data_IF_681505916860
#
_entry.id   IF_681505916860
#
_cell.length_a   1.000
_cell.length_b   1.000
_cell.length_c   1.000
_cell.angle_alpha   90.00
_cell.angle_beta   90.00
_cell.angle_gamma   90.00
#
_symmetry.space_group_name_H-M   'P 1'
#
loop_
_entity.id
_entity.type
_entity.pdbx_description
1 polymer ?
#
# COMPACT_ATOMS: atom_id res chain seq x y z
N UNK A 1 50.21 39.84 37.29
CA UNK A 1 49.41 39.03 36.05
C UNK A 1 48.70 37.77 36.94
N UNK A 2 47.19 38.56 36.80
CA UNK A 2 46.24 37.34 37.89
C UNK A 2 45.60 37.18 36.44
N UNK A 3 45.85 35.29 36.40
CA UNK A 3 44.85 34.45 35.51
C UNK A 3 43.44 34.40 36.12
N UNK A 4 42.12 34.78 35.17
CA UNK A 4 40.86 34.67 35.54
C UNK A 4 40.50 33.75 34.62
N UNK A 5 40.34 32.67 34.78
CA UNK A 5 39.17 31.42 34.85
C UNK A 5 38.16 31.82 33.68
N UNK A 6 38.33 31.33 32.75
CA UNK A 6 37.24 30.76 32.20
C UNK A 6 36.65 29.34 31.90
N UNK A 7 35.75 29.30 32.50
CA UNK A 7 34.89 27.59 32.00
C UNK A 7 33.79 28.45 31.28
N UNK A 8 33.89 27.41 30.23
CA UNK A 8 32.55 27.05 29.25
C UNK A 8 31.31 27.83 29.37
N UNK A 9 30.54 27.88 28.35
CA UNK A 9 29.59 27.96 28.02
C UNK A 9 29.03 27.87 26.65
N UNK A 10 28.44 26.62 26.78
CA UNK A 10 27.89 26.53 25.39
C UNK A 10 26.57 27.03 25.13
N UNK A 11 26.73 27.19 23.55
CA UNK A 11 24.71 28.18 23.54
C UNK A 11 24.62 27.50 21.49
N UNK A 12 24.19 26.74 21.80
CA UNK A 12 23.20 25.98 20.72
C UNK A 12 22.46 26.81 19.98
N UNK A 13 22.43 26.50 18.49
CA UNK A 13 21.69 26.63 17.38
C UNK A 13 21.05 25.97 16.25
N UNK A 14 21.13 24.54 16.52
CA UNK A 14 20.84 23.86 15.77
C UNK A 14 18.86 23.18 16.30
N UNK A 15 18.46 23.98 15.66
CA UNK A 15 16.81 24.18 16.35
C UNK A 15 15.93 24.16 14.82
N UNK A 16 16.19 23.29 13.76
CA UNK A 16 15.17 23.35 12.86
C UNK A 16 14.70 22.13 12.22
N UNK A 17 15.14 20.95 12.47
CA UNK A 17 14.61 19.60 11.91
C UNK A 17 14.04 18.48 12.77
N UNK A 18 12.97 19.17 13.63
CA UNK A 18 12.44 18.47 14.66
C UNK A 18 10.71 19.01 14.52
N UNK A 19 10.11 19.59 13.11
CA UNK A 19 8.97 19.21 12.94
C UNK A 19 8.12 17.69 11.83
N UNK A 20 8.47 16.83 12.68
CA UNK A 20 8.25 15.67 12.98
C UNK A 20 6.61 15.72 12.53
N UNK A 21 6.50 15.15 11.25
CA UNK A 21 4.77 15.16 10.41
C UNK A 21 4.35 13.88 10.69
N UNK A 22 3.17 14.37 11.71
CA UNK A 22 2.43 13.35 12.77
C UNK A 22 1.73 12.62 11.86
N UNK A 23 1.81 12.91 11.09
CA UNK A 23 0.50 12.10 9.52
C UNK A 23 0.24 10.73 10.39
N UNK A 24 0.98 9.79 10.77
CA UNK A 24 0.29 8.33 11.36
C UNK A 24 -1.38 8.36 11.85
N UNK A 25 -1.20 9.11 12.93
CA UNK A 25 -2.77 9.23 13.63
C UNK A 25 -3.65 9.67 12.33
N UNK A 26 -3.65 11.01 11.69
CA UNK A 26 -4.79 11.09 11.07
C UNK A 26 -5.06 9.78 10.09
N UNK A 27 -4.27 9.70 10.00
CA UNK A 27 -4.15 8.72 8.14
C UNK A 27 -4.77 7.57 9.38
N UNK A 28 -4.77 6.71 10.08
CA UNK A 28 -5.55 5.94 10.48
C UNK A 28 -6.67 5.66 10.69
N UNK A 29 -7.03 7.11 11.65
CA UNK A 29 -8.40 7.54 11.87
C UNK A 29 -9.60 7.81 10.32
N UNK A 30 -8.73 8.37 9.06
CA UNK A 30 -9.13 7.89 7.83
C UNK A 30 -9.76 6.56 7.56
N UNK A 31 -8.62 5.55 7.52
CA UNK A 31 -9.03 4.22 7.53
C UNK A 31 -10.05 3.88 8.41
N UNK A 32 -9.92 4.12 9.74
CA UNK A 32 -11.01 4.08 10.72
C UNK A 32 -12.55 4.26 9.62
N UNK A 33 -12.64 5.71 9.58
CA UNK A 33 -13.56 6.43 9.24
C UNK A 33 -14.31 5.36 7.55
N UNK A 34 -13.09 4.95 6.79
CA UNK A 34 -13.76 4.97 5.42
C UNK A 34 -14.35 3.57 5.83
N UNK A 35 -13.46 2.25 6.58
CA UNK A 35 -13.86 1.18 7.06
C UNK A 35 -15.82 1.50 7.56
N UNK A 36 -15.45 1.71 8.72
CA UNK A 36 -17.22 2.64 9.05
C UNK A 36 -17.74 3.02 7.56
N UNK A 37 -17.99 3.15 7.03
CA UNK A 37 -18.18 3.60 5.53
C UNK A 37 -18.55 2.64 4.84
N UNK A 38 -17.49 1.74 4.40
CA UNK A 38 -17.56 0.52 3.93
C UNK A 38 -19.05 -0.86 4.77
N UNK A 39 -18.64 -0.60 5.88
CA UNK A 39 -19.74 -1.76 6.35
C UNK A 39 -20.87 -1.41 6.98
N UNK A 40 -21.20 -0.06 6.57
CA UNK A 40 -22.38 0.56 6.28
C UNK A 40 -23.37 0.82 5.19
N UNK A 41 -22.44 0.64 4.30
CA UNK A 41 -23.25 0.88 2.64
C UNK A 41 -22.44 0.09 1.72
N UNK A 42 -21.42 -0.56 1.98
CA UNK A 42 -20.39 -0.84 0.84
C UNK A 42 -20.42 -0.39 0.20
N UNK A 43 -20.06 1.31 0.17
CA UNK A 43 -18.95 1.95 -0.60
C UNK A 43 -17.37 1.92 -0.35
N UNK A 44 -16.62 2.12 -1.59
CA UNK A 44 -15.36 1.77 -1.11
C UNK A 44 -14.59 2.51 -1.02
N UNK A 45 -12.88 3.12 -0.28
CA UNK A 45 -12.42 4.51 -0.10
C UNK A 45 -10.72 3.99 -0.29
N UNK A 46 -10.30 5.36 -1.41
CA UNK A 46 -8.89 5.01 -1.83
C UNK A 46 -8.14 6.41 -0.88
N UNK A 47 -7.24 5.76 -0.23
CA UNK A 47 -6.17 6.94 0.22
C UNK A 47 -4.96 6.96 -0.70
N UNK A 48 -4.96 7.96 -1.40
CA UNK A 48 -3.73 7.95 -2.01
C UNK A 48 -2.70 8.38 -1.09
N UNK A 49 -1.56 7.76 -0.96
CA UNK A 49 -0.47 7.87 0.39
C UNK A 49 0.92 8.50 0.04
N UNK A 50 0.65 8.51 -1.64
CA UNK A 50 1.85 9.87 -2.28
C UNK A 50 1.65 10.89 -2.15
N UNK A 51 0.10 11.67 -2.21
CA UNK A 51 -0.49 13.01 -1.48
C UNK A 51 -0.14 13.41 -0.21
N UNK A 52 0.38 12.56 0.45
CA UNK A 52 0.64 12.67 1.92
C UNK A 52 2.10 12.81 2.40
N UNK A 53 2.45 14.29 3.09
CA UNK A 53 3.65 13.88 3.55
C UNK A 53 4.09 13.34 4.46
N UNK A 54 4.90 12.42 4.04
CA UNK A 54 5.51 11.66 5.42
C UNK A 54 6.88 12.34 5.77
N UNK A 55 7.13 11.90 7.11
CA UNK A 55 8.16 12.50 7.76
C UNK A 55 9.44 10.83 8.03
N UNK A 56 10.16 11.19 8.37
CA UNK A 56 11.20 10.06 8.61
C UNK A 56 10.97 8.90 9.59
N UNK A 57 10.52 7.59 8.86
CA UNK A 57 9.85 6.75 9.44
C UNK A 57 8.48 5.98 9.82
N UNK A 58 7.09 7.31 9.33
CA UNK A 58 6.03 7.78 9.14
C UNK A 58 5.42 6.49 8.36
N UNK A 59 5.84 6.47 7.35
CA UNK A 59 5.30 5.12 6.50
C UNK A 59 5.86 3.88 6.66
N UNK A 60 6.68 3.46 7.44
CA UNK A 60 7.39 2.16 7.96
C UNK A 60 6.26 1.76 9.47
N UNK A 61 6.12 2.75 10.29
CA UNK A 61 5.33 3.45 11.58
C UNK A 61 3.80 2.81 11.02
N UNK A 62 3.51 3.52 10.04
CA UNK A 62 2.07 3.32 9.25
C UNK A 62 1.58 1.38 8.73
N UNK A 63 2.69 1.29 8.51
CA UNK A 63 2.62 0.00 7.92
C UNK A 63 3.13 -0.96 8.96
N UNK A 64 3.59 -0.92 10.14
CA UNK A 64 3.22 -1.97 10.89
C UNK A 64 2.50 -1.55 12.04
N UNK A 65 1.77 -0.61 11.95
CA UNK A 65 0.69 -0.24 12.98
C UNK A 65 -0.71 -0.71 12.09
N UNK A 66 -0.74 -0.94 10.31
CA UNK A 66 -1.78 -1.84 9.60
C UNK A 66 -1.62 -3.20 9.86
N UNK A 67 0.51 -3.70 9.66
CA UNK A 67 0.30 -4.86 9.88
C UNK A 67 0.13 -5.46 8.64
N UNK A 68 -0.02 -7.29 8.74
CA UNK A 68 -0.29 -7.53 7.55
C UNK A 68 -0.82 -9.03 7.96
N UNK A 69 -2.12 -9.15 7.11
CA UNK A 69 -3.61 -9.61 7.24
C UNK A 69 -3.16 -11.51 6.42
N UNK A 70 -3.90 -12.16 5.45
CA UNK A 70 -3.70 -13.52 5.48
C UNK A 70 -3.88 -13.39 4.35
N UNK A 71 -3.93 -12.09 3.19
CA UNK A 71 -4.16 -12.06 1.83
C UNK A 71 -3.05 -11.49 1.47
N UNK A 72 -1.94 -11.98 0.28
CA UNK A 72 -1.20 -11.28 -0.46
C UNK A 72 -0.74 -11.52 -1.91
N UNK A 73 -0.72 -10.92 -2.46
CA UNK A 73 -0.93 -10.84 -4.26
C UNK A 73 0.40 -10.06 -4.61
N UNK A 74 0.92 -10.57 -5.44
CA UNK A 74 1.72 -9.87 -6.45
C UNK A 74 1.75 -10.42 -7.99
N UNK A 75 0.92 -8.88 -8.59
CA UNK A 75 1.13 -8.92 -10.12
C UNK A 75 2.74 -8.28 -11.01
N UNK A 76 2.75 -8.93 -11.92
CA UNK A 76 3.76 -8.88 -12.53
C UNK A 76 3.43 -8.03 -14.07
N UNK A 77 2.95 -7.36 -14.22
CA UNK A 77 2.23 -6.86 -15.67
C UNK A 77 2.41 -5.62 -15.80
N UNK A 78 3.17 -5.11 -16.40
CA UNK A 78 3.81 -4.01 -16.63
C UNK A 78 4.40 -2.76 -15.42
N UNK A 79 4.88 -4.05 -15.27
CA UNK A 79 5.67 -3.31 -13.05
C UNK A 79 5.08 -3.99 -12.67
N UNK A 80 5.83 -3.90 -11.33
CA UNK A 80 5.63 -4.49 -10.03
C UNK A 80 4.33 -4.12 -9.02
N UNK A 81 3.46 -4.87 -9.03
CA UNK A 81 2.60 -4.62 -7.72
C UNK A 81 2.64 -5.50 -6.98
N UNK A 82 2.30 -4.99 -5.52
CA UNK A 82 2.00 -5.80 -4.61
C UNK A 82 0.84 -5.33 -3.91
N UNK A 83 -0.33 -5.93 -3.65
CA UNK A 83 -1.11 -5.89 -3.31
C UNK A 83 -1.69 -7.01 -1.55
N UNK A 84 -1.69 -5.87 -0.88
CA UNK A 84 -1.69 -6.97 0.75
C UNK A 84 -2.59 -6.43 1.70
N UNK A 85 -3.71 -7.54 2.33
CA UNK A 85 -4.28 -7.40 3.33
C UNK A 85 -3.42 -6.66 4.60
N UNK A 86 -4.04 -5.57 5.18
CA UNK A 86 -3.67 -5.59 6.43
C UNK A 86 -4.26 -6.50 7.68
N UNK A 87 -3.74 -6.27 8.82
CA UNK A 87 -4.43 -6.85 9.92
C UNK A 87 -5.76 -6.74 10.27
N UNK A 88 -6.41 -5.96 9.82
CA UNK A 88 -7.63 -5.74 9.14
C UNK A 88 -8.40 -5.71 8.12
N UNK A 89 -9.01 -6.74 8.07
CA UNK A 89 -9.98 -7.07 7.04
C UNK A 89 -10.95 -5.96 6.23
N UNK A 90 -10.75 -5.77 5.18
CA UNK A 90 -11.00 -4.97 3.89
C UNK A 90 -9.88 -3.87 4.04
N UNK A 91 -9.09 -3.72 4.32
CA UNK A 91 -7.89 -2.85 4.30
C UNK A 91 -6.78 -3.28 3.98
N UNK A 92 -6.42 -2.35 2.57
CA UNK A 92 -5.39 -3.68 1.74
C UNK A 92 -4.42 -1.98 1.49
N UNK A 93 -3.41 -2.38 1.29
CA UNK A 93 -2.19 -1.79 1.01
C UNK A 93 -1.96 -2.18 -0.69
N UNK A 94 -1.88 -0.98 -1.78
CA UNK A 94 -1.50 -1.21 -2.90
C UNK A 94 -0.37 -0.68 -3.20
N UNK A 95 1.17 -1.16 -3.60
CA UNK A 95 2.06 -0.32 -4.23
C UNK A 95 2.12 -1.13 -5.63
N UNK A 96 2.36 0.28 -6.05
CA UNK A 96 2.83 -0.28 -7.67
C UNK A 96 3.67 0.91 -8.24
N UNK A 97 4.74 -0.24 -9.11
CA UNK A 97 5.77 0.36 -9.54
C UNK A 97 5.79 -0.09 -11.34
N UNK A 98 6.20 1.07 -11.89
CA UNK A 98 6.18 1.20 -13.22
C UNK A 98 7.43 0.01 -13.77
N UNK A 99 8.02 -0.44 -14.70
CA UNK A 99 8.71 -1.10 -15.37
C UNK A 99 10.28 -0.49 -15.05
N UNK A 100 10.16 0.74 -14.86
CA UNK A 100 11.75 1.48 -14.90
C UNK A 100 11.94 1.44 -13.04
N UNK A 101 10.80 0.87 -12.11
CA UNK A 101 11.09 0.22 -11.23
C UNK A 101 10.90 1.29 -9.90
N UNK A 102 10.08 2.46 -10.84
CA UNK A 102 9.68 3.91 -9.72
C UNK A 102 8.16 3.59 -9.57
N UNK A 103 8.10 4.06 -8.37
CA UNK A 103 6.66 3.88 -7.29
C UNK A 103 5.60 4.62 -8.17
N UNK A 104 4.31 4.52 -8.82
CA UNK A 104 3.86 5.27 -9.37
C UNK A 104 1.88 5.19 -8.28
N UNK A 105 2.18 4.14 -7.89
CA UNK A 105 0.91 3.87 -6.72
C UNK A 105 1.44 4.06 -5.48
N UNK A 106 0.82 4.36 -4.52
CA UNK A 106 0.86 3.43 -3.05
C UNK A 106 -0.03 3.95 -2.22
N UNK A 107 -1.18 3.51 -1.91
CA UNK A 107 -2.57 3.69 -1.67
C UNK A 107 -2.93 2.61 -0.56
N UNK A 108 -4.16 3.07 0.21
CA UNK A 108 -4.48 2.42 1.30
C UNK A 108 -5.98 2.08 0.26
N UNK A 109 -6.41 1.12 -0.35
CA UNK A 109 -7.99 0.61 -0.67
C UNK A 109 -8.78 0.02 0.98
N UNK A 110 -9.71 0.30 1.32
CA UNK A 110 -10.39 0.19 1.87
C UNK A 110 -11.88 -0.44 1.41
N UNK A 111 -11.86 -1.59 0.95
CA UNK A 111 -12.23 -2.57 -0.05
C UNK A 111 -12.69 -3.81 0.38
N UNK A 112 -14.05 -4.21 -0.21
CA UNK A 112 -13.98 -5.81 -0.03
C UNK A 112 -13.01 -6.45 -0.66
N UNK A 113 -12.79 -6.49 -1.67
CA UNK A 113 -11.98 -6.80 -2.67
C UNK A 113 -10.75 -6.28 -3.58
N UNK A 114 -9.64 -5.46 -3.85
CA UNK A 114 -9.68 -4.79 -4.54
C UNK A 114 -9.58 -5.38 -6.42
N UNK A 115 -9.69 -4.35 -6.59
CA UNK A 115 -10.48 -4.70 -8.28
C UNK A 115 -9.20 -5.01 -8.68
N UNK A 116 -7.92 -4.93 -8.68
CA UNK A 116 -6.80 -5.56 -9.30
C UNK A 116 -6.52 -7.16 -9.02
N UNK A 117 -7.29 -7.56 -8.52
CA UNK A 117 -7.46 -8.88 -7.69
C UNK A 117 -8.79 -9.84 -8.66
N UNK A 118 -9.93 -8.98 -8.57
CA UNK A 118 -10.58 -9.45 -9.69
C UNK A 118 -10.50 -9.80 -11.53
N UNK A 119 -10.36 -11.07 -11.61
CA UNK A 119 -10.77 -11.79 -13.05
C UNK A 119 -11.33 -10.60 -13.74
N UNK A 120 -10.70 -10.39 -14.77
CA UNK A 120 -12.19 -9.20 -15.97
C UNK A 120 -12.27 -10.35 -17.00
N UNK A 121 -14.02 -9.81 -17.85
CA UNK A 121 -14.37 -10.35 -18.14
C UNK A 121 -14.14 -11.16 -19.54
N UNK A 122 -13.74 -9.60 -20.07
CA UNK A 122 -12.74 -10.58 -21.35
C UNK A 122 -11.63 -11.51 -21.10
N UNK A 123 -10.89 -11.86 -20.07
CA UNK A 123 -9.64 -12.78 -19.90
C UNK A 123 -10.29 -13.79 -19.66
N UNK A 124 -11.57 -13.60 -18.50
CA UNK A 124 -12.13 -15.43 -18.68
C UNK A 124 -12.87 -15.56 -19.87
N UNK A 125 -13.38 -14.76 -20.53
CA UNK A 125 -14.00 -15.10 -21.99
C UNK A 125 -12.70 -15.61 -22.63
N UNK A 126 -11.93 -15.34 -22.75
CA UNK A 126 -10.30 -15.62 -23.86
C UNK A 126 -10.09 -17.37 -23.37
N UNK A 127 -10.15 -17.33 -22.17
CA UNK A 127 -9.72 -18.43 -21.37
C UNK A 127 -10.53 -19.87 -21.35
N UNK A 128 -11.97 -19.22 -21.39
CA UNK A 128 -12.84 -20.56 -22.06
C UNK A 128 -12.51 -21.02 -23.41
N UNK A 129 -12.24 -19.75 -24.71
CA UNK A 129 -12.26 -20.84 -25.45
C UNK A 129 -10.95 -21.68 -25.59
N UNK A 130 -9.81 -20.72 -24.66
CA UNK A 130 -8.16 -21.65 -24.99
C UNK A 130 -8.61 -22.93 -24.20
N UNK A 131 -9.13 -23.11 -23.20
CA UNK A 131 -9.57 -24.13 -22.61
C UNK A 131 -10.46 -25.69 -23.40
N UNK A 132 -11.63 -24.51 -24.63
CA UNK A 132 -12.25 -25.26 -25.52
C UNK A 132 -11.18 -25.91 -26.25
N UNK A 133 -10.23 -25.64 -26.76
CA UNK A 133 -9.37 -26.04 -27.68
C UNK A 133 -8.57 -26.79 -27.00
N UNK A 134 -8.02 -26.90 -26.05
CA UNK A 134 -6.91 -27.47 -25.37
C UNK A 134 -7.88 -28.94 -24.60
N UNK A 135 -9.03 -28.90 -24.78
CA UNK A 135 -9.85 -30.26 -24.96
C UNK A 135 -9.89 -31.02 -25.97
N UNK A 136 -10.35 -30.37 -27.02
CA UNK A 136 -10.56 -31.11 -28.07
C UNK A 136 -9.03 -31.68 -28.30
N UNK A 137 -8.08 -30.87 -28.68
CA UNK A 137 -6.78 -31.58 -28.79
C UNK A 137 -6.42 -32.64 -28.26
N UNK A 138 -6.99 -32.52 -26.30
CA UNK A 138 -6.30 -34.03 -25.69
C UNK A 138 -7.36 -35.17 -26.19
N UNK A 139 -8.58 -34.43 -26.53
CA UNK A 139 -9.76 -36.31 -27.21
C UNK A 139 -9.53 -36.60 -28.56
N UNK A 140 -8.26 -35.97 -29.14
CA UNK A 140 -7.82 -36.18 -30.38
C UNK A 140 -6.43 -36.58 -30.61
N UNK A 141 -5.75 -36.66 -29.45
CA UNK A 141 -4.58 -37.35 -29.25
C UNK A 141 -4.60 -38.90 -28.52
N UNK A 142 -5.64 -39.04 -27.97
CA UNK A 142 -5.89 -40.21 -28.10
C UNK A 142 -6.31 -41.68 -29.01
N UNK A 143 -5.98 -41.55 -29.80
CA UNK A 143 -6.04 -42.68 -31.37
C UNK A 143 -4.79 -42.97 -31.85
#
# INVERSE_FOLDING_TARGET
MSALDQTDSSSVSASGNAELTHNTLPLLNEVRHALKRLVRTGESTIIDLRAIPFGPGDEERLLDLLGQGEVQATLDSLGRTSIKESRFSGVWIVDHYNSEDERIAFQIEVIDIPDLLRAQADDMSQSLDKLATLLEDELQGTE
#
